data_IF_411650865932
#
_entry.id   IF_411650865932
#
_cell.length_a   1.000
_cell.length_b   1.000
_cell.length_c   1.000
_cell.angle_alpha   90.00
_cell.angle_beta   90.00
_cell.angle_gamma   90.00
#
_symmetry.space_group_name_H-M   'P 1'
#
loop_
_entity.id
_entity.type
_entity.pdbx_description
1 polymer ?
#
# COMPACT_ATOMS: atom_id res chain seq x y z
N UNK A 1 -9.60 0.22 22.18
CA UNK A 1 -9.84 -0.85 22.61
C UNK A 1 -9.84 -1.05 24.15
N UNK A 2 -8.45 -0.23 25.12
CA UNK A 2 -8.50 0.26 26.31
C UNK A 2 -9.51 0.68 27.16
N UNK A 3 -10.51 1.03 26.32
CA UNK A 3 -11.82 1.90 27.36
C UNK A 3 -12.70 0.93 27.31
N UNK A 4 -12.61 -0.39 26.71
CA UNK A 4 -13.56 -1.52 27.24
C UNK A 4 -13.56 -1.70 28.99
N UNK A 5 -12.12 -1.67 29.13
CA UNK A 5 -12.14 -2.17 30.47
C UNK A 5 -12.29 -0.91 31.46
N UNK A 6 -13.51 -1.21 31.93
CA UNK A 6 -13.86 0.22 33.52
C UNK A 6 -14.75 0.88 32.83
N UNK A 7 -15.83 0.72 31.38
CA UNK A 7 -16.18 1.59 31.07
C UNK A 7 -17.44 1.78 31.83
N UNK A 8 -16.87 2.87 32.37
CA UNK A 8 -18.06 3.64 33.52
C UNK A 8 -17.15 4.83 33.92
N UNK A 9 -18.56 5.98 34.22
CA UNK A 9 -17.68 7.14 35.11
C UNK A 9 -16.75 7.10 36.15
N UNK A 10 -17.15 6.19 36.91
CA UNK A 10 -16.02 6.11 37.88
C UNK A 10 -14.93 5.16 38.37
N UNK A 11 -14.77 4.78 37.10
CA UNK A 11 -13.57 3.66 36.63
C UNK A 11 -12.54 4.32 35.82
N UNK A 12 -11.38 4.11 36.13
CA UNK A 12 -10.45 4.45 35.27
C UNK A 12 -10.00 2.91 34.36
N UNK A 13 -9.67 2.83 32.85
CA UNK A 13 -9.54 2.17 31.92
C UNK A 13 -8.16 1.41 32.57
N UNK A 14 -8.23 0.13 32.45
CA UNK A 14 -6.37 -0.34 32.68
C UNK A 14 -6.68 -0.97 31.57
N UNK A 15 -5.31 -1.03 30.76
CA UNK A 15 -4.66 -1.79 29.02
C UNK A 15 -3.15 -2.12 29.84
N UNK A 16 -2.78 -3.68 29.40
CA UNK A 16 -1.86 -4.09 28.87
C UNK A 16 -1.15 -4.17 27.54
N UNK A 17 -0.06 -3.54 27.36
CA UNK A 17 0.51 -3.81 25.92
C UNK A 17 1.78 -4.67 26.24
N UNK A 18 2.12 -5.88 25.24
CA UNK A 18 3.47 -6.88 25.36
C UNK A 18 3.85 -6.52 24.27
N UNK A 19 4.73 -5.88 24.24
CA UNK A 19 5.41 -6.32 22.40
C UNK A 19 6.62 -7.16 22.97
N UNK A 20 6.24 -7.81 21.61
CA UNK A 20 6.78 -8.95 21.34
C UNK A 20 8.06 -9.12 20.73
N UNK A 21 8.92 -8.02 19.44
CA UNK A 21 9.97 -7.48 18.94
C UNK A 21 10.49 -6.79 20.02
N UNK A 22 11.34 -6.17 19.78
CA UNK A 22 12.14 -4.50 19.85
C UNK A 22 12.00 -3.78 19.36
N UNK A 23 11.18 -3.58 18.25
CA UNK A 23 10.21 -2.27 17.66
C UNK A 23 9.19 -1.70 17.98
N UNK A 24 8.69 -3.28 18.23
CA UNK A 24 7.35 -2.99 18.93
C UNK A 24 7.54 -2.42 20.30
N UNK A 25 8.42 -2.95 21.07
CA UNK A 25 8.96 -2.08 22.44
C UNK A 25 8.96 -0.32 22.06
N UNK A 26 9.95 -0.43 20.78
CA UNK A 26 10.17 1.68 20.27
C UNK A 26 8.62 1.59 20.44
N UNK A 27 7.95 0.85 19.14
CA UNK A 27 6.48 1.36 19.04
C UNK A 27 5.37 1.93 19.86
N UNK A 28 5.38 0.87 21.19
CA UNK A 28 4.46 1.05 21.92
C UNK A 28 4.81 1.87 23.16
N UNK A 29 6.74 2.68 23.46
CA UNK A 29 6.89 3.75 23.99
C UNK A 29 6.43 4.65 23.57
N UNK A 30 6.28 5.15 22.28
CA UNK A 30 6.37 5.49 21.35
C UNK A 30 4.37 6.38 21.22
N UNK A 31 3.75 4.84 21.30
CA UNK A 31 2.77 5.16 21.58
C UNK A 31 1.71 5.45 22.96
N UNK A 32 2.30 5.44 24.17
CA UNK A 32 2.34 5.80 25.40
C UNK A 32 2.62 7.24 25.35
N UNK A 33 4.06 7.62 24.97
CA UNK A 33 4.21 8.78 24.85
C UNK A 33 3.44 10.25 24.46
N UNK A 34 2.51 9.83 22.66
CA UNK A 34 2.39 10.24 22.10
C UNK A 34 0.50 10.14 22.67
N UNK A 35 0.04 8.95 23.40
CA UNK A 35 -1.05 9.29 24.05
C UNK A 35 -1.54 10.45 25.46
N UNK A 36 0.32 10.38 26.71
CA UNK A 36 0.27 11.47 27.13
C UNK A 36 -0.29 12.67 27.22
N UNK A 37 0.64 12.98 25.30
CA UNK A 37 0.68 13.91 25.15
C UNK A 37 -0.49 14.56 24.16
N UNK A 38 -1.53 13.73 23.90
CA UNK A 38 -3.01 13.89 22.98
C UNK A 38 -2.51 13.84 22.08
N UNK A 39 -1.45 13.61 21.30
CA UNK A 39 -1.15 13.06 19.86
C UNK A 39 -1.82 12.08 19.54
N UNK A 40 -2.92 12.51 18.46
CA UNK A 40 -3.88 11.60 17.79
C UNK A 40 -3.63 11.97 16.33
N UNK A 41 -4.15 10.34 15.50
CA UNK A 41 -4.13 9.98 14.14
C UNK A 41 -5.16 11.29 13.60
N UNK A 42 -4.52 12.34 12.38
CA UNK A 42 -5.07 12.49 11.82
C UNK A 42 -6.44 12.12 11.05
N UNK A 43 -7.68 12.28 11.20
CA UNK A 43 -8.64 11.46 9.88
C UNK A 43 -8.92 12.45 8.74
N UNK A 44 -8.02 11.80 7.94
CA UNK A 44 -7.71 11.93 6.39
C UNK A 44 -9.54 11.95 5.45
N UNK A 45 -9.84 12.82 4.78
CA UNK A 45 -11.40 12.43 4.15
C UNK A 45 -10.52 12.18 2.42
N UNK A 46 -11.33 11.07 2.46
CA UNK A 46 -11.02 10.65 0.73
C UNK A 46 -11.15 12.01 0.01
N UNK A 47 -10.82 12.23 -0.95
CA UNK A 47 -10.79 13.13 -2.21
C UNK A 47 -11.19 12.50 -3.46
N UNK A 48 -12.38 12.85 -3.44
CA UNK A 48 -13.14 12.41 -4.92
C UNK A 48 -13.45 11.41 -4.71
N UNK A 49 -13.31 9.98 -4.25
CA UNK A 49 -13.33 8.84 -4.59
C UNK A 49 -14.81 8.20 -5.92
N UNK A 50 -14.43 8.07 -7.24
CA UNK A 50 -15.04 7.62 -8.10
C UNK A 50 -15.53 6.85 -8.20
N UNK A 51 -15.18 5.77 -7.73
CA UNK A 51 -16.00 4.79 -7.89
C UNK A 51 -17.12 4.67 -7.01
N UNK A 52 -16.78 5.15 -5.70
CA UNK A 52 -17.86 5.70 -4.83
C UNK A 52 -18.96 6.54 -5.29
N UNK A 53 -18.60 7.84 -6.18
CA UNK A 53 -19.44 8.94 -6.82
C UNK A 53 -20.41 8.37 -7.58
N UNK A 54 -19.59 6.67 -8.56
CA UNK A 54 -20.17 6.19 -9.83
C UNK A 54 -21.66 5.45 -9.25
N UNK A 55 -21.26 4.54 -8.01
CA UNK A 55 -22.39 4.08 -6.90
C UNK A 55 -23.79 4.73 -6.67
N UNK A 56 -23.20 6.11 -5.91
CA UNK A 56 -23.80 7.30 -5.77
C UNK A 56 -24.89 7.45 -6.17
N UNK A 57 -24.36 7.92 -7.82
CA UNK A 57 -25.39 8.64 -8.89
C UNK A 57 -25.97 7.36 -9.39
N UNK A 58 -25.67 5.98 -9.32
CA UNK A 58 -26.97 5.23 -9.95
C UNK A 58 -27.89 5.24 -8.95
N UNK A 59 -27.36 4.67 -7.66
CA UNK A 59 -28.26 5.12 -6.34
C UNK A 59 -29.41 6.05 -6.63
N UNK A 60 -28.99 7.32 -6.67
CA UNK A 60 -29.61 8.52 -6.47
C UNK A 60 -31.19 8.56 -7.83
N UNK A 61 -30.20 8.28 -9.14
CA UNK A 61 -30.59 8.38 -10.33
C UNK A 61 -31.64 7.00 -10.43
N UNK A 62 -31.41 6.31 -9.84
CA UNK A 62 -32.44 5.24 -9.23
C UNK A 62 -33.86 5.19 -9.00
N UNK A 63 -33.89 6.28 -7.81
CA UNK A 63 -35.43 7.06 -6.93
C UNK A 63 -35.52 7.74 -8.10
N UNK A 64 -35.58 8.66 -8.56
CA UNK A 64 -36.11 9.96 -9.91
C UNK A 64 -34.99 10.24 -10.74
N UNK A 65 -35.71 10.94 -11.74
CA UNK A 65 -34.93 11.54 -12.66
C UNK A 65 -34.30 13.01 -12.46
N UNK A 66 -33.15 12.90 -13.09
CA UNK A 66 -31.99 14.05 -12.44
C UNK A 66 -32.06 14.95 -13.35
N UNK A 67 -32.47 16.57 -13.47
CA UNK A 67 -31.13 17.40 -14.71
C UNK A 67 -29.93 17.24 -13.89
N UNK A 68 -28.95 17.02 -14.82
CA UNK A 68 -27.51 16.68 -14.68
C UNK A 68 -26.96 17.69 -13.73
N UNK A 69 -27.16 18.97 -14.38
CA UNK A 69 -26.49 20.17 -13.62
C UNK A 69 -27.17 20.27 -12.30
N UNK A 70 -28.21 19.48 -11.64
CA UNK A 70 -29.05 19.77 -10.72
C UNK A 70 -28.03 18.46 -9.61
N UNK A 71 -27.84 17.28 -9.97
CA UNK A 71 -27.10 16.16 -9.51
C UNK A 71 -25.38 16.91 -9.26
N UNK A 72 -24.79 17.38 -9.94
CA UNK A 72 -23.85 18.15 -10.46
C UNK A 72 -23.67 18.67 -8.47
N UNK A 73 -24.41 19.78 -8.66
CA UNK A 73 -24.66 20.65 -7.08
C UNK A 73 -24.71 19.84 -6.23
N UNK A 74 -25.85 19.39 -6.17
CA UNK A 74 -25.97 18.20 -4.93
C UNK A 74 -24.92 17.22 -4.53
N UNK A 75 -23.86 16.84 -5.41
CA UNK A 75 -22.68 16.40 -5.21
C UNK A 75 -21.58 16.85 -4.55
N UNK A 76 -21.59 18.19 -5.30
CA UNK A 76 -20.68 19.01 -4.82
C UNK A 76 -20.97 19.52 -2.76
N UNK A 77 -22.30 19.50 -3.15
CA UNK A 77 -22.47 20.64 -1.65
C UNK A 77 -21.91 19.49 -0.48
N UNK A 78 -21.37 18.07 -0.69
CA UNK A 78 -20.47 17.67 0.27
C UNK A 78 -18.90 17.80 0.30
N UNK A 79 -18.51 18.17 1.80
CA UNK A 79 -16.99 17.68 1.52
C UNK A 79 -16.02 16.61 0.68
N UNK A 80 -16.66 15.87 0.27
CA UNK A 80 -15.84 14.76 -0.31
C UNK A 80 -15.91 14.99 -1.58
N UNK A 81 -16.97 15.70 -2.41
CA UNK A 81 -16.67 16.29 -3.94
C UNK A 81 -16.93 17.77 -4.01
N UNK A 82 -16.30 18.26 -2.99
CA UNK A 82 -16.27 20.00 -3.43
C UNK A 82 -15.67 20.39 -4.09
N UNK A 83 -14.71 19.99 -4.41
CA UNK A 83 -13.43 20.21 -5.43
C UNK A 83 -13.88 19.46 -6.69
N UNK A 84 -14.35 18.44 -6.86
CA UNK A 84 -15.41 17.60 -8.31
C UNK A 84 -15.68 18.73 -9.22
N UNK A 85 -14.71 18.66 -10.35
CA UNK A 85 -14.62 19.39 -11.42
C UNK A 85 -15.93 19.05 -12.50
N UNK A 86 -16.36 19.98 -12.90
CA UNK A 86 -17.53 19.34 -14.20
C UNK A 86 -17.14 18.30 -14.73
N UNK A 87 -15.97 18.53 -15.22
CA UNK A 87 -15.24 17.83 -16.80
C UNK A 87 -15.69 15.92 -15.96
N UNK A 88 -14.77 16.07 -14.93
CA UNK A 88 -14.32 14.82 -14.06
C UNK A 88 -16.02 14.18 -13.94
N UNK A 89 -17.19 15.23 -12.99
CA UNK A 89 -18.61 14.70 -13.29
C UNK A 89 -18.62 14.17 -14.57
N UNK A 90 -19.01 14.62 -15.79
CA UNK A 90 -19.22 14.43 -16.99
C UNK A 90 -18.66 13.11 -17.46
N UNK A 91 -17.44 12.66 -17.40
CA UNK A 91 -16.89 11.63 -17.83
C UNK A 91 -17.21 10.05 -17.03
N UNK A 92 -17.64 10.61 -15.34
CA UNK A 92 -18.54 9.48 -14.63
C UNK A 92 -19.88 9.33 -15.07
N UNK A 93 -20.92 10.07 -16.04
CA UNK A 93 -21.85 9.97 -16.62
C UNK A 93 -22.09 9.41 -18.04
N UNK A 94 -20.98 9.61 -18.64
CA UNK A 94 -20.74 9.36 -19.54
C UNK A 94 -20.03 7.54 -19.46
N UNK A 95 -19.36 7.45 -18.52
CA UNK A 95 -19.15 6.04 -18.33
C UNK A 95 -20.19 5.11 -18.12
N UNK A 96 -21.11 5.97 -17.07
CA UNK A 96 -22.25 5.27 -16.34
C UNK A 96 -23.51 5.16 -17.52
N UNK A 97 -23.61 5.93 -18.73
CA UNK A 97 -24.60 5.92 -19.63
C UNK A 97 -24.20 5.56 -20.67
N UNK A 98 -22.97 5.13 -21.72
CA UNK A 98 -22.95 4.01 -22.73
C UNK A 98 -22.04 3.22 -22.31
N UNK A 99 -21.53 3.06 -20.35
CA UNK A 99 -21.24 1.80 -20.07
C UNK A 99 -19.58 1.73 -20.29
N UNK A 100 -19.09 1.11 -18.92
CA UNK A 100 -18.11 1.05 -18.53
C UNK A 100 -17.02 1.25 -19.96
N UNK A 101 -17.00 0.38 -20.82
CA UNK A 101 -15.76 0.34 -22.09
C UNK A 101 -16.48 0.62 -23.28
N UNK A 102 -17.45 1.54 -23.36
CA UNK A 102 -18.13 2.29 -24.36
C UNK A 102 -18.92 1.43 -25.33
N UNK A 103 -18.81 1.45 -26.35
CA UNK A 103 -20.42 0.41 -27.28
C UNK A 103 -20.08 -0.72 -27.33
N UNK A 104 -18.51 -1.41 -26.89
CA UNK A 104 -18.55 -2.97 -26.68
C UNK A 104 -19.44 -3.43 -25.03
N UNK A 105 -19.66 -3.02 -24.79
CA UNK A 105 -20.14 -3.07 -23.15
C UNK A 105 -21.63 -2.27 -22.72
N UNK A 106 -22.24 -1.65 -23.47
CA UNK A 106 -23.18 -1.24 -23.88
C UNK A 106 -24.44 -1.37 -22.73
N UNK A 107 -24.48 -2.57 -22.76
CA UNK A 107 -25.48 -3.29 -21.88
C UNK A 107 -24.86 -3.42 -20.34
N UNK A 108 -23.89 -3.12 -20.13
CA UNK A 108 -23.08 -3.04 -18.66
C UNK A 108 -23.73 -1.03 -18.18
N UNK A 109 -24.36 -0.57 -19.04
CA UNK A 109 -24.62 1.53 -18.64
C UNK A 109 -25.60 0.98 -17.63
N UNK A 110 -25.85 2.03 -16.81
CA UNK A 110 -26.80 2.13 -15.89
C UNK A 110 -27.58 3.26 -15.99
N UNK A 111 -27.43 3.44 -16.82
CA UNK A 111 -28.07 5.43 -16.95
C UNK A 111 -28.26 5.82 -18.47
N UNK A 112 -29.41 6.17 -18.72
CA UNK A 112 -29.32 6.84 -20.04
C UNK A 112 -29.88 8.36 -19.55
N UNK A 113 -28.38 9.00 -20.41
CA UNK A 113 -28.23 10.66 -20.46
C UNK A 113 -29.01 11.21 -21.68
N UNK A 114 -30.40 11.89 -21.83
CA UNK A 114 -30.59 12.71 -22.92
C UNK A 114 -30.07 13.76 -22.98
N UNK A 115 -29.34 13.73 -24.05
CA UNK A 115 -28.09 15.26 -24.27
C UNK A 115 -28.85 16.22 -25.07
N UNK A 116 -29.86 16.03 -24.77
CA UNK A 116 -31.75 17.59 -25.97
C UNK A 116 -31.87 17.98 -23.95
N UNK A 117 -31.90 17.50 -23.42
CA UNK A 117 -32.88 18.23 -22.36
C UNK A 117 -31.79 18.17 -21.11
N UNK A 118 -30.37 17.54 -20.96
CA UNK A 118 -29.64 17.52 -19.84
C UNK A 118 -30.50 16.21 -18.72
N UNK A 119 -30.93 15.63 -18.89
CA UNK A 119 -31.46 14.61 -18.31
C UNK A 119 -31.04 13.19 -17.86
N UNK A 120 -30.70 12.77 -16.74
CA UNK A 120 -30.31 11.65 -16.50
C UNK A 120 -31.83 10.86 -16.00
N UNK A 121 -31.83 9.48 -16.37
CA UNK A 121 -32.83 8.46 -15.84
C UNK A 121 -32.55 7.00 -15.56
N UNK A 122 -32.83 6.17 -14.86
CA UNK A 122 -32.62 5.13 -14.81
C UNK A 122 -32.56 3.85 -15.87
N UNK A 123 -31.38 3.12 -15.78
CA UNK A 123 -31.84 1.85 -17.18
C UNK A 123 -32.66 1.00 -15.97
N UNK A 124 -33.21 -0.44 -16.38
CA UNK A 124 -34.28 -1.00 -15.64
C UNK A 124 -33.43 -2.03 -14.84
N UNK A 125 -31.78 -2.15 -14.76
CA UNK A 125 -31.32 -2.80 -13.95
C UNK A 125 -30.37 -1.65 -12.31
N UNK A 126 -30.72 -0.91 -12.85
CA UNK A 126 -29.86 0.40 -12.15
C UNK A 126 -30.11 0.16 -10.57
N UNK A 127 -31.80 0.18 -10.36
CA UNK A 127 -32.10 0.06 -9.15
C UNK A 127 -31.89 -1.27 -8.56
N UNK A 128 -32.26 -2.32 -9.01
CA UNK A 128 -31.52 -3.60 -7.93
C UNK A 128 -29.89 -3.98 -8.08
N UNK A 129 -29.31 -3.56 -9.15
CA UNK A 129 -27.49 -3.13 -8.80
C UNK A 129 -27.06 -2.27 -7.94
N UNK A 130 -27.74 -1.44 -7.75
CA UNK A 130 -27.61 -0.90 -6.65
C UNK A 130 -28.10 -1.11 -5.27
N UNK A 131 -29.04 -1.99 -5.12
CA UNK A 131 -29.42 -2.43 -3.58
C UNK A 131 -28.45 -3.58 -3.45
N UNK A 132 -28.50 -4.46 -4.15
CA UNK A 132 -28.03 -5.67 -4.00
C UNK A 132 -26.54 -5.87 -4.08
N UNK A 133 -26.02 -5.05 -4.43
CA UNK A 133 -24.40 -4.60 -4.63
C UNK A 133 -23.51 -3.42 -4.79
N UNK A 134 -25.22 -2.70 -3.81
CA UNK A 134 -24.11 -1.26 -2.62
C UNK A 134 -23.28 -1.76 -1.79
N UNK A 135 -22.17 -0.36 -1.32
CA UNK A 135 -21.45 -0.71 -0.07
C UNK A 135 -19.91 -0.65 -0.88
N UNK A 136 -18.79 0.03 0.22
CA UNK A 136 -17.52 0.52 0.02
C UNK A 136 -16.66 -0.50 0.27
N UNK A 137 -17.01 -1.51 1.15
CA UNK A 137 -15.99 -2.83 2.07
C UNK A 137 -16.10 -3.59 0.49
N UNK A 138 -14.74 -4.29 0.24
CA UNK A 138 -14.33 -4.74 -0.78
C UNK A 138 -14.42 -6.13 -0.43
N UNK A 139 -14.78 -7.49 -1.51
CA UNK A 139 -15.09 -8.36 -1.30
C UNK A 139 -13.15 -8.54 -1.71
N UNK A 140 -12.71 -9.42 0.19
CA UNK A 140 -11.20 -10.07 -0.31
C UNK A 140 -11.51 -11.52 -0.71
N UNK A 141 -10.70 -12.17 -1.07
CA UNK A 141 -10.80 -13.55 -2.06
C UNK A 141 -9.18 -14.41 -1.51
N UNK A 142 -9.63 -15.80 -1.45
CA UNK A 142 -8.41 -16.21 -0.76
C UNK A 142 -7.81 -16.81 -2.25
N UNK A 143 -6.38 -17.15 -2.86
CA UNK A 143 -5.57 -17.31 -3.41
C UNK A 143 -5.74 -19.28 -2.89
N UNK A 144 -5.76 -20.13 -4.10
CA UNK A 144 -5.32 -21.40 -3.83
C UNK A 144 -4.28 -22.13 -3.80
N UNK A 145 -3.28 -22.32 -2.85
CA UNK A 145 -1.60 -23.18 -3.36
C UNK A 145 -1.83 -24.13 -3.86
N UNK A 146 -0.68 -24.26 -4.97
CA UNK A 146 -0.67 -25.68 -5.90
C UNK A 146 0.84 -26.13 -5.96
N UNK A 147 0.94 -27.36 -5.80
CA UNK A 147 2.79 -27.56 -5.85
C UNK A 147 2.52 -28.26 -6.86
N UNK A 148 4.03 -27.67 -7.48
CA UNK A 148 3.99 -28.19 -8.86
C UNK A 148 5.46 -29.61 -8.95
N UNK A 149 5.23 -30.29 -9.33
CA UNK A 149 4.93 -30.74 -10.34
C UNK A 149 3.52 -31.74 -10.06
N UNK A 150 3.42 -32.56 -9.24
CA UNK A 150 1.92 -32.75 -8.69
C UNK A 150 0.83 -32.54 -8.79
N UNK A 151 1.02 -31.12 -8.97
CA UNK A 151 -0.57 -30.08 -9.26
C UNK A 151 -1.49 -30.04 -7.99
N UNK A 152 -1.05 -30.38 -6.50
CA UNK A 152 -1.82 -31.12 -5.27
C UNK A 152 -1.84 -29.90 -4.80
N UNK A 153 -3.21 -29.29 -4.31
CA UNK A 153 -3.77 -28.33 -3.59
C UNK A 153 -2.99 -28.36 -2.07
N UNK A 154 -2.26 -27.76 -1.54
CA UNK A 154 -1.46 -27.80 -0.06
C UNK A 154 -2.14 -27.06 0.80
N UNK A 155 -2.78 -25.55 0.54
CA UNK A 155 -3.41 -24.86 1.15
C UNK A 155 -4.11 -23.74 0.67
N UNK A 156 -4.43 -22.43 1.11
CA UNK A 156 -4.64 -21.13 0.36
C UNK A 156 -4.06 -19.85 1.47
N UNK A 157 -3.61 -19.16 0.73
CA UNK A 157 -3.02 -17.68 1.52
C UNK A 157 -4.02 -16.29 1.24
N UNK A 158 -4.54 -15.43 1.82
CA UNK A 158 -5.01 -14.63 1.59
C UNK A 158 -5.06 -13.43 0.31
N UNK A 159 -5.56 -12.78 -0.24
CA UNK A 159 -5.57 -11.85 -1.49
C UNK A 159 -4.27 -10.69 -1.34
N UNK A 160 -4.26 -10.76 0.05
CA UNK A 160 -3.36 -9.32 0.86
C UNK A 160 -1.78 -10.10 0.52
N UNK A 161 -1.85 -11.47 0.87
CA UNK A 161 -0.43 -12.00 0.41
C UNK A 161 -0.03 -11.92 -0.91
N UNK A 162 -1.29 -12.14 -2.04
CA UNK A 162 -0.67 -12.17 -3.20
C UNK A 162 -0.18 -10.97 -3.85
N UNK A 163 -0.43 -9.63 -3.11
CA UNK A 163 -0.53 -8.63 -3.63
C UNK A 163 0.58 -8.00 -4.02
N UNK A 164 1.74 -8.41 -3.62
CA UNK A 164 3.06 -7.93 -3.58
C UNK A 164 3.66 -9.02 -4.48
N UNK A 165 3.26 -10.52 -4.03
CA UNK A 165 4.31 -11.55 -4.60
C UNK A 165 4.37 -12.21 -6.21
N UNK A 166 5.56 -12.16 -6.48
CA UNK A 166 6.33 -12.42 -7.51
C UNK A 166 7.12 -13.84 -7.95
N UNK A 167 6.73 -14.47 -9.10
CA UNK A 167 7.75 -15.60 -9.19
C UNK A 167 9.36 -15.22 -8.46
N UNK A 168 9.41 -16.45 -7.92
CA UNK A 168 10.96 -16.06 -7.28
C UNK A 168 10.93 -15.99 -5.66
N UNK A 169 9.99 -15.41 -5.21
CA UNK A 169 9.56 -15.66 -3.60
C UNK A 169 9.24 -16.59 -2.87
N UNK A 170 9.78 -16.71 -1.64
CA UNK A 170 10.05 -18.29 -0.68
C UNK A 170 9.16 -17.49 0.24
N UNK A 171 7.80 -18.48 0.52
CA UNK A 171 6.98 -18.18 1.59
C UNK A 171 7.08 -19.53 2.68
N UNK A 172 6.47 -19.57 4.40
CA UNK A 172 6.00 -20.56 4.66
C UNK A 172 4.49 -20.62 4.77
N UNK A 173 4.07 -21.90 4.54
CA UNK A 173 3.08 -22.22 4.87
C UNK A 173 3.08 -23.72 5.63
N UNK A 174 2.41 -23.52 6.55
CA UNK A 174 2.63 -24.53 7.66
C UNK A 174 4.11 -24.62 8.47
N UNK A 175 4.81 -25.89 8.05
CA UNK A 175 6.11 -25.25 8.72
C UNK A 175 6.84 -26.16 7.40
N UNK A 176 6.63 -25.58 6.47
CA UNK A 176 7.22 -25.88 5.20
C UNK A 176 7.93 -24.68 4.03
N UNK A 177 8.30 -24.90 3.66
CA UNK A 177 9.26 -22.96 2.61
C UNK A 177 8.86 -23.50 1.15
N UNK A 178 7.90 -22.72 0.69
CA UNK A 178 7.54 -22.99 -0.67
C UNK A 178 7.60 -21.70 -1.63
N UNK A 179 8.45 -21.94 -3.00
CA UNK A 179 9.23 -21.13 -4.02
C UNK A 179 7.67 -20.75 -4.88
N UNK A 180 7.55 -19.71 -4.84
CA UNK A 180 6.20 -19.22 -5.73
C UNK A 180 7.17 -19.45 -7.19
N UNK A 181 6.21 -20.19 -8.26
CA UNK A 181 6.81 -20.19 -9.65
C UNK A 181 5.79 -19.26 -10.33
N UNK A 182 4.18 -19.10 -10.11
CA UNK A 182 3.58 -17.82 -10.84
C UNK A 182 2.27 -17.88 -9.97
N UNK A 183 1.58 -16.82 -10.50
CA UNK A 183 0.62 -16.54 -9.70
C UNK A 183 -0.52 -16.57 -10.42
N UNK A 184 -1.68 -17.14 -11.14
CA UNK A 184 -2.42 -16.43 -11.71
C UNK A 184 -3.95 -17.19 -11.52
N UNK A 185 -4.67 -16.48 -11.82
CA UNK A 185 -6.48 -16.77 -11.76
C UNK A 185 -6.84 -17.32 -10.43
N UNK A 186 -6.22 -16.49 -9.63
CA UNK A 186 -6.62 -16.94 -7.76
C UNK A 186 -6.29 -18.15 -7.55
N UNK A 187 -4.83 -19.01 -8.04
CA UNK A 187 -4.32 -19.88 -7.30
C UNK A 187 -2.43 -19.39 -7.49
N UNK A 188 -1.69 -19.90 -6.58
CA UNK A 188 -0.46 -19.66 -6.60
C UNK A 188 0.21 -21.22 -6.71
N UNK A 189 1.30 -21.34 -7.59
CA UNK A 189 1.52 -22.40 -8.11
C UNK A 189 2.99 -22.34 -7.62
N UNK A 190 3.62 -23.19 -6.56
CA UNK A 190 4.26 -23.78 -6.16
C UNK A 190 5.60 -24.81 -6.18
N UNK A 191 6.47 -24.47 -5.95
CA UNK A 191 7.55 -25.61 -5.67
C UNK A 191 8.50 -25.66 -4.06
N UNK A 192 8.79 -27.12 -3.85
CA UNK A 192 9.28 -26.89 -2.22
C UNK A 192 10.55 -26.00 -2.49
N UNK A 193 10.90 -25.22 -1.33
CA UNK A 193 12.09 -24.35 -1.27
C UNK A 193 13.27 -25.18 -0.20
N UNK A 194 12.95 -26.21 -0.37
CA UNK A 194 14.01 -27.82 0.53
C UNK A 194 14.31 -26.79 1.81
N UNK A 195 13.42 -25.69 3.00
CA UNK A 195 13.90 -25.23 3.96
C UNK A 195 14.70 -24.13 3.90
N UNK A 196 15.31 -23.54 2.67
CA UNK A 196 15.16 -21.85 2.22
C UNK A 196 14.54 -21.46 3.29
N UNK A 197 14.82 -19.99 3.73
CA UNK A 197 14.49 -19.19 4.42
C UNK A 197 13.73 -18.56 3.48
N UNK A 198 12.40 -17.91 4.14
CA UNK A 198 11.41 -17.24 3.42
C UNK A 198 12.94 -15.64 3.02
N UNK A 199 12.26 -15.13 1.89
CA UNK A 199 13.22 -14.51 1.04
C UNK A 199 12.75 -12.93 0.92
N UNK A 200 11.91 -12.56 2.51
CA UNK A 200 10.96 -11.58 2.87
C UNK A 200 9.84 -11.40 2.43
N UNK A 201 8.86 -11.61 3.03
CA UNK A 201 7.48 -11.63 2.56
C UNK A 201 6.99 -10.18 3.35
N UNK A 202 6.72 -9.50 1.90
CA UNK A 202 5.66 -7.73 2.34
C UNK A 202 4.33 -9.03 3.11
N UNK A 203 4.20 -7.83 4.14
CA UNK A 203 3.20 -8.09 5.59
C UNK A 203 1.82 -8.14 4.79
N UNK A 204 0.76 -9.04 5.53
CA UNK A 204 -0.58 -9.32 5.41
C UNK A 204 -1.10 -7.80 5.82
N UNK A 205 -2.11 -7.69 4.95
CA UNK A 205 -3.35 -7.64 4.94
C UNK A 205 -3.35 -5.84 4.46
N UNK A 206 -4.89 -5.49 4.35
CA UNK A 206 -5.25 -3.71 4.44
C UNK A 206 -5.23 -3.76 5.65
N UNK A 207 -3.76 -3.55 6.43
CA UNK A 207 -3.61 -3.35 8.02
C UNK A 207 -3.56 -1.52 7.98
N UNK A 208 -3.84 -1.11 9.26
CA UNK A 208 -3.90 0.40 9.50
C UNK A 208 -2.34 0.38 9.81
N UNK A 209 -1.61 1.00 8.74
CA UNK A 209 -0.24 1.61 8.74
C UNK A 209 0.07 2.85 9.18
N UNK A 210 1.34 2.88 9.86
CA UNK A 210 1.55 3.57 10.67
C UNK A 210 1.23 5.33 10.25
N UNK A 211 0.70 5.94 11.38
CA UNK A 211 0.50 7.59 11.06
C UNK A 211 1.42 8.12 10.78
N UNK A 212 1.33 9.81 10.08
CA UNK A 212 2.54 10.44 10.27
C UNK A 212 2.57 10.86 11.98
N UNK A 213 1.94 11.16 12.78
CA UNK A 213 1.85 11.38 14.16
C UNK A 213 2.74 10.34 14.66
N UNK A 214 2.21 9.11 14.45
CA UNK A 214 2.98 8.49 15.28
C UNK A 214 4.44 7.55 15.13
N UNK A 215 4.48 8.20 13.19
CA UNK A 215 5.88 7.87 13.26
C UNK A 215 7.03 8.94 13.57
N UNK A 216 6.12 10.22 14.02
CA UNK A 216 7.08 11.17 14.37
C UNK A 216 7.44 11.09 15.89
N UNK A 217 6.36 10.56 16.58
CA UNK A 217 6.22 10.11 18.17
C UNK A 217 7.47 9.47 18.41
N UNK A 218 7.44 8.39 17.16
CA UNK A 218 8.76 7.11 17.10
C UNK A 218 9.80 7.61 17.23
N UNK A 219 10.00 8.57 16.14
CA UNK A 219 11.21 9.35 15.64
C UNK A 219 12.28 10.31 17.04
N UNK A 220 10.96 11.25 17.74
CA UNK A 220 11.42 11.62 18.80
C UNK A 220 11.53 10.65 20.26
N UNK A 221 10.72 9.82 20.64
CA UNK A 221 11.15 8.31 21.40
C UNK A 221 12.92 7.90 20.49
N UNK A 222 13.03 7.53 19.56
CA UNK A 222 13.95 7.52 19.20
C UNK A 222 15.57 8.23 19.68
N UNK A 223 15.17 9.48 18.86
CA UNK A 223 16.00 10.64 19.02
C UNK A 223 16.60 10.44 20.64
N UNK A 224 15.28 10.75 21.21
CA UNK A 224 15.50 11.17 22.91
C UNK A 224 15.89 9.74 23.94
N UNK A 225 15.72 8.82 23.91
CA UNK A 225 16.51 7.21 24.08
C UNK A 225 18.20 7.15 23.41
N UNK A 226 18.36 7.47 22.21
CA UNK A 226 19.84 6.94 21.74
C UNK A 226 20.71 8.14 22.44
N UNK A 227 20.29 9.29 22.80
CA UNK A 227 21.24 10.56 23.75
C UNK A 227 22.53 9.66 25.28
N UNK A 228 23.15 9.68 24.88
CA UNK A 228 24.29 9.49 26.03
C UNK A 228 23.72 10.38 27.33
N UNK A 229 22.89 11.63 27.09
CA UNK A 229 23.00 12.17 27.96
C UNK A 229 21.71 11.60 29.16
N UNK A 230 21.13 11.06 29.05
CA UNK A 230 20.39 9.79 29.80
C UNK A 230 20.44 8.19 29.98
N UNK A 231 20.50 8.10 31.23
CA UNK A 231 19.80 6.93 31.26
C UNK A 231 18.69 5.86 31.60
N UNK A 232 18.65 4.44 31.58
CA UNK A 232 17.72 3.98 31.54
C UNK A 232 16.79 4.08 32.58
N UNK A 233 17.38 4.19 33.80
CA UNK A 233 16.56 4.59 34.97
C UNK A 233 15.72 6.27 34.69
N UNK A 234 16.17 7.10 33.81
CA UNK A 234 15.48 7.97 33.31
C UNK A 234 14.56 8.03 32.18
N UNK A 235 14.95 6.94 31.26
CA UNK A 235 13.97 6.63 30.50
C UNK A 235 12.88 6.21 30.52
N UNK A 236 12.73 4.77 32.15
CA UNK A 236 12.04 4.35 32.43
C UNK A 236 11.19 5.34 33.39
N UNK A 237 11.27 6.28 34.10
CA UNK A 237 10.47 7.29 34.68
C UNK A 237 10.35 8.19 33.71
N UNK A 238 10.10 8.81 32.47
CA UNK A 238 9.90 9.58 31.56
C UNK A 238 8.89 8.76 30.53
N UNK A 239 8.92 7.89 30.24
CA UNK A 239 8.19 7.21 29.32
C UNK A 239 6.92 6.61 30.20
N UNK A 240 7.21 6.12 31.48
CA UNK A 240 7.06 5.42 32.52
C UNK A 240 6.36 3.84 32.29
N UNK A 241 7.79 3.47 31.62
CA UNK A 241 7.82 2.20 31.20
C UNK A 241 8.64 1.04 32.47
N UNK A 242 8.60 -0.24 32.13
CA UNK A 242 8.95 -0.84 33.27
C UNK A 242 11.12 -0.58 33.01
N UNK A 243 11.95 -0.42 34.10
CA UNK A 243 13.37 -0.46 34.30
C UNK A 243 13.53 -1.38 32.67
N UNK A 244 13.70 -2.87 32.82
CA UNK A 244 13.82 -3.47 32.17
C UNK A 244 13.74 -3.08 30.51
N UNK A 245 12.90 -2.26 30.31
CA UNK A 245 12.53 -2.31 28.96
C UNK A 245 13.07 -1.07 28.68
N UNK A 246 13.39 -0.14 29.10
CA UNK A 246 13.83 1.07 29.27
C UNK A 246 15.48 0.56 28.95
N UNK A 247 16.22 -0.68 29.75
CA UNK A 247 17.29 -0.81 29.55
C UNK A 247 17.55 -1.69 27.87
N UNK A 248 16.98 -2.17 27.76
CA UNK A 248 16.79 -3.04 26.34
C UNK A 248 16.84 -1.99 24.95
N UNK A 249 16.00 -0.60 25.48
CA UNK A 249 15.94 0.09 24.55
C UNK A 249 17.47 0.48 24.51
N UNK A 250 17.57 1.55 25.86
CA UNK A 250 19.05 1.54 25.52
C UNK A 250 20.34 1.20 24.92
N UNK A 251 20.50 0.06 25.04
CA UNK A 251 21.06 -1.56 24.65
C UNK A 251 20.80 -1.32 23.13
N UNK A 252 19.75 -1.66 23.01
CA UNK A 252 19.45 -1.42 21.50
C UNK A 252 20.11 -0.45 20.25
N UNK A 253 19.90 0.59 20.74
CA UNK A 253 19.98 1.82 20.38
C UNK A 253 21.86 2.34 20.74
N UNK A 254 22.71 2.07 21.61
CA UNK A 254 23.74 1.91 21.84
C UNK A 254 24.33 1.20 20.45
N UNK A 255 23.91 0.23 20.25
CA UNK A 255 24.32 -1.04 19.37
C UNK A 255 24.43 -0.59 18.14
N UNK A 256 23.06 -0.07 17.71
CA UNK A 256 22.68 0.41 16.53
C UNK A 256 23.38 1.41 16.30
N UNK A 257 23.56 2.37 17.12
CA UNK A 257 24.87 3.84 16.98
C UNK A 257 26.31 3.03 16.75
N UNK A 258 26.34 2.11 17.09
CA UNK A 258 27.51 1.58 16.89
C UNK A 258 28.05 1.18 15.75
N UNK A 259 26.98 0.31 14.77
CA UNK A 259 27.22 -0.04 13.57
C UNK A 259 27.06 1.12 12.53
N UNK A 260 25.61 1.92 12.87
CA UNK A 260 25.29 3.34 12.15
C UNK A 260 25.93 4.75 11.88
N UNK A 261 26.78 4.52 13.12
CA UNK A 261 27.39 6.16 13.22
C UNK A 261 26.31 6.83 14.15
N UNK A 262 24.91 6.55 14.06
CA UNK A 262 23.65 7.32 14.47
C UNK A 262 22.38 6.64 14.53
N UNK A 263 21.41 7.04 15.28
CA UNK A 263 20.32 6.52 14.76
C UNK A 263 19.56 6.99 14.31
N UNK A 264 18.57 6.22 13.22
CA UNK A 264 18.26 7.07 12.13
C UNK A 264 16.71 7.58 12.88
N UNK A 265 16.36 8.21 12.23
CA UNK A 265 15.47 9.59 12.33
C UNK A 265 14.51 10.33 11.39
N UNK A 266 13.63 10.78 11.66
CA UNK A 266 12.74 11.74 10.84
C UNK A 266 13.99 12.80 10.24
N UNK A 267 15.07 13.23 11.09
CA UNK A 267 16.05 14.46 10.57
C UNK A 267 17.44 13.47 10.10
N UNK A 268 17.41 12.49 10.20
CA UNK A 268 18.37 11.72 10.20
C UNK A 268 18.28 10.45 8.85
N UNK A 269 18.49 10.08 8.40
CA UNK A 269 18.13 8.85 7.08
C UNK A 269 19.67 8.18 6.68
N UNK A 270 19.84 7.39 7.01
CA UNK A 270 20.74 6.42 7.15
C UNK A 270 20.70 5.26 6.02
N UNK A 271 21.44 5.31 5.06
CA UNK A 271 21.50 4.32 4.50
C UNK A 271 22.82 3.57 4.54
N UNK A 272 22.26 2.05 5.17
CA UNK A 272 23.15 0.46 5.20
C UNK A 272 23.74 0.13 4.09
N UNK A 273 24.48 -0.69 3.85
CA UNK A 273 25.08 -1.74 3.11
C UNK A 273 25.73 -2.26 3.51
N UNK A 274 25.18 -3.62 3.10
CA UNK A 274 26.13 -4.92 3.91
C UNK A 274 26.63 -6.16 2.96
N UNK A 275 26.94 -6.94 3.33
CA UNK A 275 27.11 -8.29 2.22
C UNK A 275 26.66 -9.52 3.00
N UNK A 276 25.68 -10.31 2.28
CA UNK A 276 25.72 -11.78 3.36
C UNK A 276 26.44 -12.42 3.04
N UNK A 277 25.82 -13.56 3.61
CA UNK A 277 27.71 -15.32 3.46
C UNK A 277 27.34 -15.61 1.71
N UNK A 278 26.17 -15.37 0.87
CA UNK A 278 26.63 -15.53 -0.25
C UNK A 278 27.38 -14.60 -1.18
N UNK A 279 27.32 -13.47 -0.62
CA UNK A 279 28.00 -12.28 -1.17
C UNK A 279 27.14 -11.47 -1.54
N UNK A 280 25.77 -11.38 -1.54
CA UNK A 280 24.81 -10.68 -2.10
C UNK A 280 24.80 -9.30 -1.43
N UNK A 281 24.62 -8.23 -1.79
CA UNK A 281 24.45 -6.44 -1.48
C UNK A 281 23.10 -6.90 -0.72
N UNK A 282 23.37 -6.25 0.16
CA UNK A 282 21.76 -5.70 0.94
C UNK A 282 21.99 -4.04 0.74
N UNK A 283 21.16 -3.75 0.36
CA UNK A 283 20.75 -1.97 0.82
C UNK A 283 19.31 -1.58 1.63
N UNK A 284 19.68 -1.13 2.68
CA UNK A 284 18.94 -0.77 3.63
C UNK A 284 18.68 0.76 3.76
N UNK A 285 17.99 1.16 3.78
CA UNK A 285 17.57 2.72 3.87
C UNK A 285 16.61 3.00 5.30
N UNK A 286 17.50 3.22 6.43
CA UNK A 286 16.83 3.53 7.67
C UNK A 286 15.97 4.95 7.87
N UNK A 287 14.44 4.69 7.32
CA UNK A 287 13.00 5.73 6.91
C UNK A 287 12.46 5.54 7.82
N UNK A 288 11.88 6.50 8.79
CA UNK A 288 11.24 6.56 9.87
C UNK A 288 9.51 6.76 9.39
N UNK A 289 9.62 7.25 8.39
CA UNK A 289 8.29 7.69 8.08
C UNK A 289 6.96 6.62 7.80
N UNK A 290 7.13 5.47 8.21
CA UNK A 290 6.06 4.35 7.67
C UNK A 290 5.79 3.88 6.57
N UNK A 291 5.31 2.80 6.50
CA UNK A 291 5.35 1.72 5.51
C UNK A 291 4.84 2.17 4.35
N UNK A 292 3.75 3.34 3.85
CA UNK A 292 2.71 3.75 2.88
C UNK A 292 4.19 4.81 2.10
N UNK A 293 4.69 5.56 2.79
CA UNK A 293 6.02 5.78 2.04
C UNK A 293 7.23 4.95 1.64
N UNK A 294 7.47 4.26 2.81
CA UNK A 294 8.67 2.98 2.62
C UNK A 294 8.50 2.31 1.51
N UNK A 295 7.02 2.09 1.39
CA UNK A 295 7.19 1.25 0.43
C UNK A 295 6.88 2.04 -1.23
N UNK A 296 6.28 3.19 -0.86
CA UNK A 296 6.04 4.08 -2.62
C UNK A 296 7.69 4.43 -3.10
N UNK A 297 9.01 4.36 -1.92
CA UNK A 297 10.18 4.85 -2.07
C UNK A 297 10.89 3.45 -2.94
N UNK A 298 10.46 1.82 -1.88
CA UNK A 298 11.03 0.87 -2.68
C UNK A 298 10.55 0.90 -3.81
N UNK A 299 9.54 0.66 -4.17
CA UNK A 299 8.92 0.71 -5.71
C UNK A 299 9.35 1.19 -6.46
N UNK A 300 9.52 2.20 -6.24
CA UNK A 300 10.07 3.37 -7.24
C UNK A 300 11.56 3.71 -7.44
N UNK A 301 12.26 3.21 -6.40
CA UNK A 301 13.85 2.64 -6.94
C UNK A 301 13.72 1.57 -7.23
N UNK A 302 12.96 0.75 -7.33
CA UNK A 302 13.21 -0.75 -7.72
C UNK A 302 13.12 -0.81 -9.03
N UNK A 303 11.71 -0.04 -9.48
CA UNK A 303 11.83 0.41 -11.01
C UNK A 303 13.23 0.86 -11.36
N UNK A 304 14.06 2.09 -11.32
CA UNK A 304 14.93 2.76 -11.52
C UNK A 304 16.50 2.14 -11.55
N UNK A 305 16.60 1.11 -10.48
CA UNK A 305 17.40 -0.11 -10.76
C UNK A 305 17.23 -1.00 -11.47
N UNK A 306 16.18 -1.62 -12.31
CA UNK A 306 16.01 -2.11 -13.00
C UNK A 306 16.30 -1.92 -14.30
N UNK A 307 15.70 -0.94 -14.92
CA UNK A 307 16.04 0.08 -15.93
C UNK A 307 17.60 0.08 -16.21
N UNK A 308 18.39 0.42 -15.19
CA UNK A 308 19.66 0.93 -15.04
C UNK A 308 20.57 -0.32 -15.33
N UNK A 309 19.92 -1.51 -14.78
CA UNK A 309 20.99 -2.53 -14.78
C UNK A 309 20.31 -4.35 -15.09
N UNK A 310 18.83 -3.40 -15.58
CA UNK A 310 18.61 -5.05 -16.48
C UNK A 310 18.04 -6.45 -15.52
N UNK A 311 18.04 -6.41 -14.48
CA UNK A 311 18.11 -7.17 -13.63
C UNK A 311 16.62 -6.98 -13.17
N UNK A 312 15.66 -7.64 -12.14
CA UNK A 312 14.71 -7.46 -11.23
C UNK A 312 15.49 -7.92 -10.02
N UNK A 313 14.89 -6.97 -8.83
CA UNK A 313 15.51 -6.79 -7.67
C UNK A 313 14.63 -7.43 -6.42
N UNK A 314 14.98 -7.88 -5.75
CA UNK A 314 14.37 -8.07 -4.34
C UNK A 314 13.84 -6.64 -3.58
N UNK A 315 12.80 -6.28 -3.61
CA UNK A 315 12.41 -5.11 -2.51
C UNK A 315 11.32 -5.33 -1.31
N UNK A 316 11.57 -4.91 -0.27
CA UNK A 316 10.63 -4.85 0.98
C UNK A 316 10.62 -3.71 1.70
N UNK A 317 9.60 -3.60 2.63
CA UNK A 317 9.96 -2.47 3.45
C UNK A 317 8.60 -2.60 4.28
N UNK A 318 9.19 -1.70 5.49
CA UNK A 318 8.60 -2.11 6.98
C UNK A 318 8.33 -0.69 7.02
N UNK A 319 7.54 -0.07 8.34
CA UNK A 319 7.34 1.12 8.77
C UNK A 319 8.66 1.62 9.13
N UNK A 320 9.52 1.04 9.48
CA UNK A 320 11.21 1.80 10.19
C UNK A 320 12.40 1.88 8.61
N UNK A 321 12.22 1.30 7.65
CA UNK A 321 13.44 0.84 6.89
C UNK A 321 12.66 0.38 5.14
N UNK A 322 13.45 0.20 4.72
CA UNK A 322 13.49 -0.23 2.97
C UNK A 322 14.70 -1.21 2.66
N UNK A 323 14.36 -2.10 2.62
CA UNK A 323 15.38 -3.08 2.04
C UNK A 323 15.85 -3.49 0.33
N UNK A 324 16.84 -3.01 -0.38
CA UNK A 324 16.87 -3.82 -1.38
C UNK A 324 18.52 -4.92 -1.85
N UNK A 325 17.51 -6.00 -2.21
CA UNK A 325 18.58 -7.15 -2.53
C UNK A 325 18.93 -7.09 -3.86
N UNK A 326 20.75 -7.13 -4.15
CA UNK A 326 21.41 -7.29 -5.45
C UNK A 326 22.56 -8.19 -5.29
N UNK A 327 22.66 -8.63 -6.87
CA UNK A 327 23.61 -9.37 -6.52
C UNK A 327 24.81 -8.76 -6.66
N UNK A 328 26.02 -9.74 -6.40
CA UNK A 328 27.36 -9.28 -6.19
C UNK A 328 27.75 -8.68 -7.51
N UNK A 329 27.18 -8.54 -8.66
CA UNK A 329 27.83 -7.64 -10.13
C UNK A 329 27.63 -6.62 -10.29
N UNK A 330 27.03 -5.95 -8.79
CA UNK A 330 26.71 -4.47 -9.20
C UNK A 330 27.22 -3.50 -8.01
N UNK A 331 28.00 -3.06 -8.51
CA UNK A 331 28.45 -1.79 -7.91
C UNK A 331 28.40 -0.61 -8.35
N UNK A 332 27.89 -0.29 -7.14
CA UNK A 332 27.71 2.12 -6.96
C UNK A 332 28.40 2.48 -5.96
N UNK A 333 28.13 3.57 -6.01
CA UNK A 333 28.66 4.42 -4.69
C UNK A 333 27.48 5.07 -4.20
N UNK A 334 27.16 4.22 -2.75
CA UNK A 334 26.27 4.85 -1.99
C UNK A 334 25.67 5.94 -1.67
N UNK A 335 26.71 6.91 -1.63
CA UNK A 335 25.74 8.36 -2.01
C UNK A 335 24.83 9.16 -3.11
N UNK A 336 25.08 8.13 -4.43
CA UNK A 336 24.63 8.30 -5.52
C UNK A 336 23.18 7.84 -5.31
N UNK A 337 22.74 7.30 -4.13
CA UNK A 337 21.23 6.49 -4.18
C UNK A 337 20.31 7.84 -4.25
N UNK A 338 20.33 8.63 -3.63
CA UNK A 338 19.42 10.05 -3.40
C UNK A 338 19.29 11.03 -4.43
N UNK A 339 19.83 10.57 -5.60
CA UNK A 339 19.90 11.35 -6.84
C UNK A 339 19.24 10.61 -7.86
N UNK A 340 18.50 9.13 -7.42
CA UNK A 340 18.16 8.40 -8.27
C UNK A 340 16.53 8.34 -8.27
N UNK A 341 15.92 9.33 -7.79
CA UNK A 341 14.73 9.66 -7.20
C UNK A 341 14.62 11.20 -7.55
N UNK A 342 13.22 11.87 -8.15
CA UNK A 342 13.44 13.33 -8.27
C UNK A 342 11.86 13.61 -7.92
N UNK A 343 11.80 14.79 -7.26
CA UNK A 343 10.63 14.74 -6.51
C UNK A 343 9.31 14.93 -7.72
N UNK A 344 10.16 15.75 -8.83
CA UNK A 344 9.38 16.19 -10.09
C UNK A 344 8.62 15.17 -10.89
N UNK A 345 9.34 13.88 -10.71
CA UNK A 345 9.45 12.75 -11.69
C UNK A 345 8.49 11.54 -11.02
N UNK A 346 8.88 11.03 -8.96
CA UNK A 346 8.94 9.69 -9.09
C UNK A 346 7.16 9.58 -8.95
N UNK A 347 6.41 10.39 -8.89
CA UNK A 347 5.03 10.11 -9.41
C UNK A 347 5.00 9.27 -10.75
N UNK A 348 5.76 9.72 -12.05
CA UNK A 348 4.95 9.07 -12.94
C UNK A 348 6.39 8.11 -12.81
N UNK A 349 7.22 7.74 -12.20
CA UNK A 349 8.20 6.24 -12.09
C UNK A 349 7.36 5.32 -11.41
N UNK A 350 6.86 5.79 -9.98
CA UNK A 350 5.98 5.11 -9.33
C UNK A 350 4.55 4.05 -9.82
N UNK A 351 3.94 5.12 -10.56
CA UNK A 351 2.74 5.00 -11.58
C UNK A 351 3.46 3.94 -12.42
N UNK A 352 4.54 3.49 -12.93
CA UNK A 352 4.97 2.54 -13.77
C UNK A 352 5.23 1.61 -13.21
N UNK A 353 6.00 1.87 -12.27
CA UNK A 353 6.71 0.54 -11.69
C UNK A 353 5.31 -0.26 -10.78
N UNK A 354 4.15 -0.11 -10.45
CA UNK A 354 3.31 -0.14 -9.85
C UNK A 354 2.33 -0.54 -10.73
N UNK A 355 2.10 -0.24 -11.90
CA UNK A 355 1.46 -1.11 -13.27
C UNK A 355 2.18 -2.66 -13.68
N UNK A 356 3.12 -3.22 -13.37
CA UNK A 356 3.99 -4.31 -13.13
C UNK A 356 3.83 -5.22 -11.70
N UNK A 357 2.27 -4.92 -10.62
CA UNK A 357 1.98 -5.41 -9.76
C UNK A 357 0.80 -6.00 -9.24
N UNK A 358 0.59 -7.06 -8.89
CA UNK A 358 -0.08 -7.75 -8.66
C UNK A 358 -1.18 -6.21 -7.81
N UNK A 359 -1.02 -5.44 -6.85
CA UNK A 359 -1.70 -4.53 -6.42
C UNK A 359 -2.50 -3.80 -6.98
N UNK A 360 -1.99 -3.59 -8.43
CA UNK A 360 -3.07 -3.05 -9.28
C UNK A 360 -4.37 -3.63 -9.59
N UNK A 361 -4.31 -4.83 -10.25
CA UNK A 361 -5.64 -5.86 -10.27
C UNK A 361 -6.24 -5.99 -9.16
N UNK A 362 -6.19 -5.92 -8.06
CA UNK A 362 -6.62 -6.56 -6.84
C UNK A 362 -7.93 -5.05 -6.60
N UNK A 363 -6.89 -3.95 -6.53
CA UNK A 363 -7.54 -2.53 -6.45
C UNK A 363 -8.29 -1.78 -7.88
N UNK A 364 -7.69 -2.69 -8.74
CA UNK A 364 -8.88 -2.36 -10.32
C UNK A 364 -10.31 -3.34 -9.48
N UNK A 365 -10.03 -4.48 -9.29
CA UNK A 365 -11.01 -5.62 -9.18
C UNK A 365 -12.37 -4.40 -8.13
N UNK A 366 -11.55 -3.98 -6.83
CA UNK A 366 -12.20 -3.46 -5.56
C UNK A 366 -13.02 -2.58 -6.08
N UNK A 367 -12.42 -1.22 -7.12
CA UNK A 367 -13.06 -0.07 -7.51
C UNK A 367 -14.15 -0.23 -8.70
N UNK A 368 -14.16 -1.31 -9.71
CA UNK A 368 -14.82 -2.10 -10.64
C UNK A 368 -16.10 -2.57 -9.87
N UNK A 369 -15.68 -3.11 -8.74
CA UNK A 369 -17.39 -3.48 -8.22
C UNK A 369 -18.13 -2.75 -7.11
N UNK A 370 -17.40 -1.55 -6.48
CA UNK A 370 -17.81 -0.55 -6.06
C UNK A 370 -18.67 0.32 -6.91
N UNK A 371 -17.59 0.74 -8.18
CA UNK A 371 -18.57 1.27 -9.06
C UNK A 371 -19.78 0.27 -9.81
N UNK A 372 -19.98 -0.53 -9.73
CA UNK A 372 -21.43 -1.41 -10.32
C UNK A 372 -21.06 -1.72 -11.63
N UNK A 373 -19.96 -1.91 -12.24
CA UNK A 373 -19.38 -2.52 -13.06
C UNK A 373 -19.27 -4.08 -12.97
N UNK A 374 -18.54 -4.32 -12.13
CA UNK A 374 -18.58 -5.64 -11.61
C UNK A 374 -19.97 -6.15 -10.55
N UNK A 375 -20.40 -7.17 -10.82
CA UNK A 375 -21.39 -7.66 -10.24
C UNK A 375 -20.77 -8.44 -8.39
N UNK A 376 -21.15 -8.10 -7.66
CA UNK A 376 -21.01 -9.09 -6.54
C UNK A 376 -22.35 -10.05 -6.50
N UNK A 377 -23.46 -9.58 -6.63
CA UNK A 377 -24.67 -10.21 -6.78
C UNK A 377 -25.39 -10.25 -8.16
N UNK A 378 -25.62 -11.90 -8.51
CA UNK A 378 -26.68 -11.82 -9.67
C UNK A 378 -27.13 -12.86 -9.37
N UNK A 379 -28.75 -12.60 -10.04
CA UNK A 379 -29.87 -13.65 -9.51
C UNK A 379 -30.34 -13.94 -8.94
N UNK A 380 -30.26 -12.49 -7.64
CA UNK A 380 -30.53 -13.11 -6.21
C UNK A 380 -29.11 -14.19 -5.41
N UNK A 381 -27.90 -14.31 -6.11
CA UNK A 381 -27.15 -15.37 -5.44
C UNK A 381 -26.00 -14.28 -5.56
N UNK A 382 -24.70 -14.62 -4.69
CA UNK A 382 -23.53 -14.46 -4.68
C UNK A 382 -22.73 -14.60 -5.73
N UNK A 383 -21.59 -13.82 -6.37
CA UNK A 383 -21.31 -14.28 -7.49
C UNK A 383 -19.85 -14.48 -7.34
N UNK A 384 -19.34 -15.68 -7.55
CA UNK A 384 -17.74 -16.55 -7.49
C UNK A 384 -16.74 -15.79 -7.35
N UNK A 385 -15.95 -16.35 -6.54
CA UNK A 385 -14.53 -14.91 -6.64
C UNK A 385 -13.73 -15.04 -8.48
N UNK A 386 -13.91 -16.30 -8.59
CA UNK A 386 -12.99 -16.53 -9.66
C UNK A 386 -13.87 -15.76 -10.78
N UNK A 387 -15.28 -15.93 -11.04
CA UNK A 387 -16.18 -15.28 -12.42
C UNK A 387 -15.41 -13.56 -11.79
N UNK A 388 -15.43 -13.54 -10.65
CA UNK A 388 -15.07 -11.54 -10.52
C UNK A 388 -14.05 -11.27 -11.07
N UNK A 389 -13.02 -12.16 -10.75
CA UNK A 389 -11.64 -11.99 -11.21
C UNK A 389 -11.54 -11.76 -12.66
N UNK A 390 -12.22 -12.88 -13.43
CA UNK A 390 -11.93 -12.87 -15.08
C UNK A 390 -12.89 -11.65 -15.24
N UNK A 391 -13.89 -11.55 -14.78
CA UNK A 391 -14.56 -9.99 -15.10
C UNK A 391 -13.78 -8.96 -14.97
N UNK A 392 -13.14 -8.72 -14.28
CA UNK A 392 -12.04 -7.30 -14.04
C UNK A 392 -11.32 -6.99 -14.76
N UNK A 393 -10.80 -8.80 -15.20
CA UNK A 393 -9.87 -8.89 -16.58
C UNK A 393 -10.12 -8.36 -17.44
N UNK A 394 -10.96 -9.74 -17.66
CA UNK A 394 -11.48 -8.47 -19.30
C UNK A 394 -12.38 -7.19 -19.18
N UNK A 395 -12.35 -6.77 -18.36
CA UNK A 395 -13.00 -4.79 -18.40
C UNK A 395 -11.54 -4.71 -18.47
N UNK A 396 -10.83 -4.68 -17.73
CA UNK A 396 -9.02 -3.90 -17.60
C UNK A 396 -8.62 -4.19 -19.34
N UNK A 397 -8.76 -5.51 -19.80
CA UNK A 397 -8.43 -6.12 -21.32
C UNK A 397 -8.94 -4.80 -22.18
N UNK A 398 -9.94 -4.62 -21.94
CA UNK A 398 -11.00 -3.58 -23.06
C UNK A 398 -10.70 -1.91 -22.93
N UNK A 399 -10.19 -1.43 -21.56
CA UNK A 399 -9.57 0.05 -21.22
C UNK A 399 -8.74 0.20 -20.91
N UNK A 400 -7.70 -0.83 -20.88
CA UNK A 400 -6.06 -0.66 -20.58
C UNK A 400 -5.59 -1.75 -21.19
N UNK A 401 -5.67 -1.74 -22.54
CA UNK A 401 -4.53 -3.27 -23.14
C UNK A 401 -3.63 -3.15 -22.65
N UNK A 402 -3.09 -2.20 -22.43
CA UNK A 402 -1.27 -2.03 -22.39
C UNK A 402 -0.87 -2.90 -20.95
N UNK A 403 -2.27 -2.78 -19.75
CA UNK A 403 -2.12 -3.61 -18.25
C UNK A 403 -1.60 -4.77 -18.41
N UNK A 404 -2.70 -5.52 -19.23
CA UNK A 404 -2.72 -7.29 -19.62
C UNK A 404 -1.61 -7.23 -20.81
N UNK A 405 -0.87 -6.35 -21.20
CA UNK A 405 0.35 -6.73 -22.75
C UNK A 405 1.17 -7.22 -22.13
N UNK A 406 1.65 -8.43 -23.15
CA UNK A 406 3.40 -8.48 -22.72
C UNK A 406 4.32 -8.00 -22.90
N UNK A 407 4.72 -7.74 -21.97
CA UNK A 407 5.95 -7.41 -22.04
C UNK A 407 6.95 -6.83 -23.12
N UNK A 408 7.61 -7.78 -23.50
CA UNK A 408 7.88 -7.99 -25.22
C UNK A 408 7.08 -7.35 -25.88
N UNK A 409 5.76 -6.96 -25.96
CA UNK A 409 5.61 -6.16 -26.98
C UNK A 409 5.07 -4.66 -26.58
N UNK A 410 5.56 -3.95 -25.31
CA UNK A 410 5.32 -2.69 -25.09
C UNK A 410 7.09 -2.13 -25.19
N UNK A 411 6.79 -1.01 -26.00
CA UNK A 411 7.83 -0.61 -26.49
C UNK A 411 8.17 0.63 -25.24
N UNK A 412 8.88 1.07 -24.00
CA UNK A 412 8.86 2.26 -23.14
C UNK A 412 7.65 1.78 -22.28
N UNK A 413 7.36 3.29 -21.55
CA UNK A 413 6.22 3.38 -21.08
C UNK A 413 4.97 3.04 -20.63
N UNK A 414 3.96 2.57 -20.07
CA UNK A 414 2.72 2.14 -20.75
C UNK A 414 1.70 3.36 -20.86
N UNK A 415 1.19 3.46 -21.71
CA UNK A 415 0.21 4.67 -21.75
C UNK A 415 -1.05 4.68 -21.33
N UNK A 416 -1.21 4.97 -19.77
CA UNK A 416 -2.21 5.11 -19.33
C UNK A 416 -3.56 6.11 -20.19
N UNK A 417 -4.60 5.06 -20.05
CA UNK A 417 -5.80 5.33 -20.76
C UNK A 417 -6.85 6.86 -19.46
N UNK A 418 -7.34 7.76 -20.64
CA UNK A 418 -8.24 8.61 -19.92
C UNK A 418 -9.69 7.91 -19.50
N UNK A 419 -9.38 7.53 -18.75
CA UNK A 419 -10.76 6.66 -18.02
C UNK A 419 -11.09 6.84 -16.00
N UNK A 420 -11.96 7.09 -15.97
CA UNK A 420 -12.09 7.52 -14.41
C UNK A 420 -12.05 6.14 -13.44
N UNK A 421 -12.08 5.27 -13.57
CA UNK A 421 -12.19 3.86 -12.90
C UNK A 421 -10.17 3.43 -13.04
N UNK A 422 -9.58 4.28 -14.51
CA UNK A 422 -8.28 3.54 -14.05
C UNK A 422 -7.36 4.68 -13.37
N UNK A 423 -8.00 5.48 -13.47
CA UNK A 423 -7.13 7.11 -12.59
C UNK A 423 -7.60 7.14 -11.18
N UNK A 424 -8.88 6.42 -11.06
CA UNK A 424 -9.23 5.94 -9.34
C UNK A 424 -8.34 5.25 -8.84
N UNK A 425 -7.93 4.16 -9.65
CA UNK A 425 -7.09 2.77 -9.25
C UNK A 425 -5.92 3.37 -8.83
N UNK A 426 -5.14 4.26 -9.63
CA UNK A 426 -4.31 4.22 -9.99
C UNK A 426 -3.82 5.12 -8.48
N UNK A 427 -4.71 5.73 -8.53
CA UNK A 427 -5.14 7.11 -7.39
C UNK A 427 -4.96 6.65 -5.96
N UNK A 428 -5.87 5.25 -5.74
CA UNK A 428 -5.73 4.57 -4.65
C UNK A 428 -4.39 3.34 -4.18
N UNK A 429 -4.37 3.16 -5.29
CA UNK A 429 -2.49 2.55 -5.29
C UNK A 429 -1.56 3.45 -4.60
N UNK A 430 -1.27 5.24 -5.19
CA UNK A 430 -0.17 5.66 -5.07
C UNK A 430 -0.72 6.77 -3.60
N UNK A 431 -1.88 7.02 -3.36
CA UNK A 431 -1.95 7.54 -2.21
C UNK A 431 -3.14 7.41 -0.87
N UNK A 432 -3.27 5.97 -1.18
CA UNK A 432 -3.99 5.41 -0.20
C UNK A 432 -3.40 4.06 0.46
N UNK A 433 -2.91 3.01 -0.28
CA UNK A 433 -2.36 2.16 0.16
C UNK A 433 -0.57 2.98 0.14
N UNK A 434 0.30 3.89 -0.89
CA UNK A 434 0.92 4.22 -0.81
C UNK A 434 0.90 5.59 -0.01
N UNK A 435 2.01 6.68 -0.22
CA UNK A 435 1.98 7.80 0.08
C UNK A 435 2.91 8.76 -1.12
N UNK A 436 2.88 8.76 -1.92
CA UNK A 436 3.47 9.45 -2.82
C UNK A 436 3.64 11.30 -2.62
N UNK A 437 2.74 11.16 -2.34
CA UNK A 437 2.90 12.78 -2.34
C UNK A 437 4.09 13.30 -0.72
N UNK A 438 3.77 12.51 0.41
CA UNK A 438 5.13 12.28 1.10
C UNK A 438 6.04 11.64 0.73
N UNK A 439 6.19 10.85 0.11
CA UNK A 439 7.49 10.58 -0.59
C UNK A 439 8.22 11.85 -1.30
N UNK A 440 7.17 12.65 -2.11
CA UNK A 440 7.52 13.34 -2.94
C UNK A 440 7.99 14.97 -1.75
N UNK A 441 7.37 15.19 -1.00
CA UNK A 441 8.03 16.23 0.14
C UNK A 441 9.44 15.54 0.81
N UNK A 442 9.62 14.57 1.37
CA UNK A 442 11.15 13.75 1.83
C UNK A 442 11.95 13.87 0.62
N UNK A 443 11.91 13.45 -0.14
CA UNK A 443 13.05 13.85 -1.53
C UNK A 443 13.14 15.43 -1.98
N UNK A 444 12.31 16.19 -1.80
CA UNK A 444 12.60 17.92 -1.79
C UNK A 444 13.33 17.77 -0.58
N UNK A 445 12.87 17.79 1.05
CA UNK A 445 13.46 17.95 2.09
C UNK A 445 14.96 17.45 1.91
N UNK A 446 15.24 16.17 1.29
CA UNK A 446 16.53 16.02 1.38
C UNK A 446 17.34 16.56 0.19
N UNK A 447 16.96 17.04 -0.78
CA UNK A 447 17.39 17.79 -1.78
C UNK A 447 18.10 19.34 -1.30
N UNK A 448 16.76 19.60 0.16
CA UNK A 448 17.68 21.39 0.52
C UNK A 448 18.32 21.04 1.51
N UNK A 449 18.78 19.68 1.99
CA UNK A 449 19.47 19.35 3.23
C UNK A 449 18.63 19.70 4.30
N UNK A 450 17.15 19.71 4.44
CA UNK A 450 16.37 19.84 5.46
C UNK A 450 16.55 18.30 6.28
N UNK A 451 16.52 17.35 5.89
CA UNK A 451 16.75 16.16 5.99
C UNK A 451 18.45 15.61 5.36
N UNK A 452 19.25 15.06 6.80
CA UNK A 452 20.08 14.75 7.01
C UNK A 452 20.57 13.36 6.25
N UNK A 453 21.13 12.75 5.46
CA UNK A 453 21.45 11.43 4.74
C UNK A 453 22.96 10.85 5.34
N UNK A 454 23.04 9.93 5.89
CA UNK A 454 24.01 9.51 6.17
C UNK A 454 24.46 7.96 5.52
N UNK A 455 26.12 7.30 5.18
CA UNK A 455 25.98 6.52 4.47
C UNK A 455 27.00 5.38 4.94
N UNK A 456 26.46 4.19 4.90
CA UNK A 456 27.29 3.01 5.98
C UNK A 456 27.41 2.14 5.38
N UNK A 457 28.80 1.54 4.80
CA UNK A 457 29.64 0.12 4.90
C UNK A 457 29.57 -0.64 6.10
N UNK A 458 28.57 -1.74 6.17
CA UNK A 458 28.46 -2.38 7.48
C UNK A 458 29.06 -3.83 7.56
N UNK A 459 30.08 -4.66 7.65
CA UNK A 459 30.63 -5.56 8.20
C UNK A 459 29.57 -6.90 8.40
N UNK A 460 28.55 -6.41 9.46
CA UNK A 460 27.23 -6.83 9.36
C UNK A 460 26.37 -6.10 9.49
N UNK A 461 24.82 -7.02 9.35
CA UNK A 461 23.48 -5.62 9.29
C UNK A 461 23.17 -5.63 10.88
N UNK A 462 23.13 -4.05 10.99
CA UNK A 462 22.69 -3.29 12.08
C UNK A 462 21.67 -3.89 13.23
N UNK A 463 21.26 -4.04 14.03
CA UNK A 463 20.20 -4.15 15.34
C UNK A 463 18.64 -3.63 13.93
N UNK A 464 18.58 -2.60 14.00
CA UNK A 464 17.75 -1.87 13.19
C UNK A 464 17.03 -2.94 11.86
N UNK A 465 18.43 -3.14 11.19
CA UNK A 465 18.48 -4.38 9.67
C UNK A 465 17.75 -5.78 10.09
N UNK A 466 18.27 -6.28 10.95
CA UNK A 466 17.35 -7.53 11.39
C UNK A 466 16.28 -7.76 11.35
N UNK A 467 15.98 -6.49 11.52
CA UNK A 467 14.11 -6.76 11.73
C UNK A 467 13.64 -6.35 10.54
N UNK A 468 13.80 -6.23 9.14
CA UNK A 468 13.73 -6.36 8.04
C UNK A 468 14.32 -7.73 7.29
N UNK A 469 14.85 -8.21 7.63
CA UNK A 469 15.83 -9.19 6.87
C UNK A 469 15.22 -10.89 7.52
#
# INVERSE_FOLDING_TARGET
RVGRSGHSLDKTPKGFLFANTIDDLVELTALKHAIQKRILDTTLFPQQPLDVLAQQIVAEVSQKDWIRKHLFHLLTDNLTYQNLSEETFNQVIQMLSEGYGGNRLRHSAMLFHDKTTDELRPRKSARLTAVTNGGTIPDQFDYDVFLLPEDIQIGSLNEDFSFESLPGDIFILGNHSYRILKIENGRVFVEDAHGLPPNIPFWFGVQMWRSDELSQSVSEVMHQISSDSIDAEEVSEKYQIPLLAASQLKDYFTKTEKVLSVVPTRQHIVVERFFDENNDMHLVIHSIFGSRINRAWGLALRKRFCRQFNFELQAAADENTLILSLSESHSFELNTIINYLNPETVENILIQALLDRPMFETQWRWNATIALAILRRNGGKKVPAQLQRNRAEDLIAQLFPDQIACLENIQGDREIPEHPLVQQTIHDCIRVLMDIDGLAEILTKIRNREIEVSFVDSNTPSPTSLAII
#
